data_IF_586843224799
#
_entry.id   IF_586843224799
#
_cell.length_a   1.000
_cell.length_b   1.000
_cell.length_c   1.000
_cell.angle_alpha   90.00
_cell.angle_beta   90.00
_cell.angle_gamma   90.00
#
_symmetry.space_group_name_H-M   'P 1'
#
loop_
_entity.id
_entity.type
_entity.pdbx_description
1 polymer ?
#
# COMPACT_ATOMS: atom_id res chain seq x y z
N UNK A 1 19.94 -13.58 -12.83
CA UNK A 1 20.35 -12.51 -12.28
C UNK A 1 19.79 -11.89 -10.72
N UNK A 2 20.86 -11.69 -9.71
CA UNK A 2 20.58 -10.91 -8.93
C UNK A 2 19.70 -9.38 -9.08
N UNK A 3 18.86 -9.64 -8.13
CA UNK A 3 18.09 -8.31 -8.09
C UNK A 3 19.02 -7.29 -7.49
N UNK A 4 19.57 -5.97 -8.07
CA UNK A 4 20.27 -5.16 -7.71
C UNK A 4 19.73 -4.51 -6.19
N UNK A 5 20.76 -4.46 -5.70
CA UNK A 5 20.88 -4.16 -3.79
C UNK A 5 19.61 -2.89 -4.07
N UNK A 6 19.66 -2.02 -4.59
CA UNK A 6 18.37 -0.65 -5.14
C UNK A 6 17.25 -1.20 -5.01
N UNK A 7 17.03 -2.33 -5.82
CA UNK A 7 15.57 -2.81 -5.84
C UNK A 7 15.17 -3.77 -4.40
N UNK A 8 16.18 -4.12 -3.95
CA UNK A 8 15.62 -5.18 -2.80
C UNK A 8 15.64 -4.16 -1.71
N UNK A 9 16.39 -2.48 -1.36
CA UNK A 9 16.16 -1.70 -1.01
C UNK A 9 14.62 -0.96 -0.88
N UNK A 10 14.14 -1.11 -2.20
CA UNK A 10 13.00 -0.16 -2.63
C UNK A 10 11.61 -1.23 -2.09
N UNK A 11 12.02 -2.72 -2.43
CA UNK A 11 11.02 -3.90 -1.81
C UNK A 11 10.86 -3.34 -0.55
N UNK A 12 11.95 -3.62 0.93
CA UNK A 12 11.80 -3.30 1.83
C UNK A 12 11.22 -1.98 2.31
N UNK A 13 11.32 -0.44 1.38
CA UNK A 13 10.63 -0.17 2.02
C UNK A 13 9.36 0.10 1.24
N UNK A 14 9.22 -0.30 0.56
CA UNK A 14 7.41 -0.75 0.38
C UNK A 14 7.36 -1.64 1.46
N UNK A 15 7.41 -2.58 1.86
CA UNK A 15 7.44 -3.47 2.73
C UNK A 15 6.67 -2.45 4.12
N UNK A 16 7.73 -1.96 4.68
CA UNK A 16 7.72 -1.16 5.83
C UNK A 16 6.03 -0.09 5.52
N UNK A 17 6.06 0.76 4.44
CA UNK A 17 5.57 1.21 4.22
C UNK A 17 3.45 0.69 4.47
N UNK A 18 3.50 -0.61 3.63
CA UNK A 18 2.59 -0.86 3.94
C UNK A 18 2.13 -1.50 5.15
N UNK A 19 3.31 -1.98 6.10
CA UNK A 19 3.01 -2.23 7.70
C UNK A 19 1.86 -1.13 8.41
N UNK A 20 2.40 -0.43 7.92
CA UNK A 20 1.84 0.86 8.69
C UNK A 20 0.57 1.46 7.90
N UNK A 21 -0.30 0.45 7.08
CA UNK A 21 -1.67 0.66 6.66
C UNK A 21 -2.54 0.06 7.75
N UNK A 22 -3.61 0.84 8.48
CA UNK A 22 -4.48 0.43 9.32
C UNK A 22 -5.58 -0.81 9.27
N UNK A 23 -5.78 -1.82 10.05
CA UNK A 23 -6.97 -2.92 9.58
C UNK A 23 -8.00 -2.18 8.92
N UNK A 24 -8.69 -3.19 8.29
CA UNK A 24 -9.53 -2.54 7.36
C UNK A 24 -9.69 -0.94 6.38
N UNK A 25 -8.11 -0.58 6.23
CA UNK A 25 -7.88 0.68 5.29
C UNK A 25 -7.26 -0.11 4.32
N UNK A 26 -7.67 0.60 3.21
CA UNK A 26 -6.40 0.77 1.80
C UNK A 26 -5.71 1.72 1.35
N UNK A 27 -4.37 1.53 0.72
CA UNK A 27 -3.85 2.45 -0.12
C UNK A 27 -3.70 1.83 -1.20
N UNK A 28 -3.55 3.29 -1.85
CA UNK A 28 -3.07 2.83 -3.67
C UNK A 28 -1.55 2.51 -3.31
N UNK A 29 -1.47 1.94 -4.60
CA UNK A 29 -0.07 1.27 -5.16
C UNK A 29 1.06 2.68 -5.28
N UNK A 30 0.44 3.74 -5.70
CA UNK A 30 0.61 4.99 -6.38
C UNK A 30 0.60 6.08 -5.34
N UNK A 31 0.17 5.69 -4.43
CA UNK A 31 0.69 6.48 -3.35
C UNK A 31 1.30 5.97 -2.13
N UNK A 32 1.82 4.74 -2.16
CA UNK A 32 2.94 4.38 -1.28
C UNK A 32 4.19 4.77 -2.20
N UNK A 33 3.90 4.93 -3.69
CA UNK A 33 5.18 5.21 -4.54
C UNK A 33 5.68 6.56 -3.97
N UNK A 34 4.64 7.64 -4.18
CA UNK A 34 4.76 8.71 -3.70
C UNK A 34 5.61 9.34 -2.56
N UNK A 35 4.67 8.79 -1.84
CA UNK A 35 5.26 8.82 0.04
C UNK A 35 6.99 8.49 0.18
N UNK A 36 7.34 6.97 -0.62
CA UNK A 36 8.81 6.70 -1.27
C UNK A 36 9.57 7.39 -2.14
N UNK A 37 8.78 8.84 -2.48
CA UNK A 37 9.84 9.83 -3.67
C UNK A 37 10.05 8.98 -4.99
N UNK A 38 9.31 7.81 -5.26
CA UNK A 38 9.68 7.03 -6.77
C UNK A 38 8.66 6.74 -7.22
N UNK A 39 7.96 7.37 -7.90
CA UNK A 39 6.61 7.93 -8.96
C UNK A 39 6.17 6.49 -9.65
N UNK A 40 7.75 6.47 -10.50
CA UNK A 40 7.94 5.27 -11.52
C UNK A 40 8.48 4.22 -11.10
N UNK A 41 7.46 3.31 -10.51
CA UNK A 41 7.81 1.79 -10.23
C UNK A 41 7.06 0.55 -11.32
N UNK A 42 7.51 -0.50 -11.53
CA UNK A 42 7.37 -1.47 -11.97
C UNK A 42 5.49 -2.43 -11.71
N UNK A 43 4.36 -2.46 -12.16
CA UNK A 43 3.57 -2.95 -12.23
C UNK A 43 3.81 -4.43 -11.76
N UNK A 44 3.69 -5.06 -10.19
CA UNK A 44 3.36 -6.26 -10.14
C UNK A 44 2.41 -6.84 -10.42
N UNK A 45 2.41 -7.67 -11.19
CA UNK A 45 0.78 -8.51 -12.16
C UNK A 45 0.79 -9.62 -10.89
N UNK A 46 0.30 -9.80 -9.92
CA UNK A 46 -0.17 -11.01 -9.49
C UNK A 46 -1.59 -10.58 -8.18
N UNK A 47 -2.28 -11.36 -8.50
CA UNK A 47 -3.46 -11.72 -7.42
C UNK A 47 -4.22 -11.32 -6.95
N UNK A 48 -5.61 -10.19 -7.73
CA UNK A 48 -6.32 -9.12 -7.57
C UNK A 48 -7.59 -10.32 -6.77
N UNK A 49 -7.73 -11.43 -6.74
CA UNK A 49 -8.07 -12.15 -6.53
C UNK A 49 -8.30 -12.77 -5.04
N UNK A 50 -7.06 -12.96 -4.82
CA UNK A 50 -6.71 -13.08 -3.40
C UNK A 50 -6.49 -12.09 -2.47
N UNK A 51 -6.28 -11.13 -3.18
CA UNK A 51 -6.65 -9.42 -2.34
C UNK A 51 -7.94 -9.18 -2.06
N UNK A 52 -8.63 -9.92 -2.87
CA UNK A 52 -10.17 -9.36 -2.30
C UNK A 52 -10.61 -9.87 -1.39
N UNK A 53 -10.27 -11.68 -1.25
CA UNK A 53 -10.41 -12.04 -0.19
C UNK A 53 -9.67 -11.56 0.96
N UNK A 54 -8.93 -11.22 0.81
CA UNK A 54 -7.92 -10.58 2.25
C UNK A 54 -8.10 -9.52 2.62
N UNK A 55 -8.82 -8.53 1.97
CA UNK A 55 -9.45 -7.29 2.44
C UNK A 55 -10.84 -7.54 2.79
N UNK A 56 -11.56 -8.39 2.01
CA UNK A 56 -13.23 -9.29 2.72
C UNK A 56 -13.26 -9.69 3.83
N UNK A 57 -12.09 -10.49 4.63
CA UNK A 57 -11.70 -10.85 5.73
C UNK A 57 -11.23 -9.61 6.57
N UNK A 58 -10.48 -8.49 6.32
CA UNK A 58 -10.54 -7.35 6.56
C UNK A 58 -11.89 -6.01 6.90
N UNK A 59 -12.81 -6.75 6.75
CA UNK A 59 -13.99 -6.46 6.72
C UNK A 59 -14.29 -5.17 5.71
N UNK A 60 -13.30 -5.20 4.51
CA UNK A 60 -13.29 -4.03 3.73
C UNK A 60 -14.40 -4.82 2.47
N UNK A 61 -15.28 -3.55 2.14
CA UNK A 61 -16.60 -3.92 1.01
C UNK A 61 -15.23 -4.21 -0.50
N UNK A 62 -15.56 -5.34 -1.05
CA UNK A 62 -14.83 -5.39 -2.10
C UNK A 62 -16.10 -5.20 -3.13
N UNK A 63 -16.59 -4.56 -3.82
CA UNK A 63 -17.43 -5.17 -4.83
C UNK A 63 -17.04 -5.95 -6.41
N UNK A 64 -17.64 -6.11 -7.18
CA UNK A 64 -16.66 -7.04 -8.28
C UNK A 64 -18.07 -6.66 -9.58
N UNK A 65 -17.27 -6.62 -10.60
CA UNK A 65 -17.67 -5.83 -11.93
C UNK A 65 -18.56 -7.41 -12.94
N UNK A 66 -18.60 -6.58 -13.93
CA UNK A 66 -19.56 -7.73 -14.79
C UNK A 66 -18.36 -7.84 -15.39
N UNK A 67 -17.12 -7.76 -15.77
CA UNK A 67 -16.22 -7.87 -16.31
C UNK A 67 -15.08 -8.92 -15.75
N UNK A 68 -15.33 -8.65 -14.09
CA UNK A 68 -14.69 -9.66 -13.17
C UNK A 68 -13.93 -8.70 -12.48
N UNK A 69 -13.82 -7.55 -12.56
CA UNK A 69 -13.09 -6.54 -12.23
C UNK A 69 -13.24 -6.37 -10.00
N UNK A 70 -12.15 -6.20 -9.58
CA UNK A 70 -12.89 -5.61 -7.66
C UNK A 70 -12.64 -4.21 -7.86
N UNK A 71 -13.55 -3.78 -6.84
CA UNK A 71 -13.61 -2.07 -6.81
C UNK A 71 -13.76 -2.54 -5.09
N UNK A 72 -13.24 -0.91 -4.38
CA UNK A 72 -13.21 -0.45 -3.56
C UNK A 72 -13.70 0.84 -3.03
N UNK A 73 -14.43 1.02 -2.24
CA UNK A 73 -14.69 2.51 -1.93
C UNK A 73 -13.71 3.46 -0.85
N UNK A 74 -12.93 3.95 -1.66
CA UNK A 74 -12.12 5.16 -1.23
C UNK A 74 -12.21 6.13 -0.08
N UNK A 75 -13.47 6.44 -0.47
CA UNK A 75 -14.61 7.21 0.62
C UNK A 75 -14.00 7.13 1.87
N UNK A 76 -14.35 5.50 1.92
CA UNK A 76 -15.00 4.69 3.47
C UNK A 76 -13.56 4.11 3.53
N UNK A 77 -13.19 3.41 2.85
CA UNK A 77 -11.66 2.76 3.43
C UNK A 77 -10.03 2.95 3.10
N UNK A 78 -10.32 4.46 2.63
CA UNK A 78 -9.22 4.72 1.49
C UNK A 78 -8.26 5.36 3.38
N UNK A 79 -7.22 5.01 2.96
CA UNK A 79 -5.77 5.51 3.73
C UNK A 79 -5.09 6.20 3.19
N UNK A 80 -4.57 7.36 2.91
CA UNK A 80 -3.98 8.70 2.30
C UNK A 80 -3.37 9.48 2.89
N UNK A 81 -2.14 9.36 4.32
CA UNK A 81 -1.65 10.63 4.69
C UNK A 81 -0.54 10.83 3.34
N UNK A 82 -0.42 12.20 3.99
CA UNK A 82 0.88 13.12 3.50
C UNK A 82 1.80 12.42 3.49
N UNK A 83 2.39 11.78 5.28
CA UNK A 83 3.65 11.36 5.62
C UNK A 83 3.36 10.19 6.14
N UNK A 84 4.28 9.33 6.33
CA UNK A 84 3.89 7.62 7.07
C UNK A 84 4.25 8.14 8.73
N UNK A 85 2.91 7.19 9.43
CA UNK A 85 3.56 7.71 11.07
C UNK A 85 4.97 7.73 11.37
N UNK A 86 5.63 6.56 10.83
CA UNK A 86 6.76 6.23 11.31
C UNK A 86 8.07 7.35 11.02
N UNK A 87 7.82 7.98 10.23
CA UNK A 87 8.41 9.21 9.66
C UNK A 87 8.42 10.47 10.82
N UNK A 88 6.73 10.52 11.60
CA UNK A 88 6.53 11.32 12.22
C UNK A 88 7.31 11.54 13.86
N UNK A 89 7.67 10.01 14.03
CA UNK A 89 7.87 9.51 15.37
C UNK A 89 10.00 9.92 15.67
N UNK A 90 10.38 10.29 14.99
CA UNK A 90 11.70 10.62 14.63
C UNK A 90 12.02 12.28 14.92
N UNK A 91 11.04 13.28 15.06
CA UNK A 91 10.78 14.45 15.01
C UNK A 91 10.23 14.84 16.76
N UNK A 92 10.22 14.35 17.44
CA UNK A 92 9.46 14.38 18.49
C UNK A 92 10.65 13.93 19.87
N UNK A 93 12.04 13.39 19.59
CA UNK A 93 12.98 13.17 20.53
C UNK A 93 14.12 14.26 20.45
N UNK A 94 14.04 15.69 20.02
CA UNK A 94 14.86 17.10 20.99
C UNK A 94 13.90 17.69 21.81
N UNK A 95 14.02 17.21 23.22
CA UNK A 95 13.54 17.95 24.30
C UNK A 95 14.87 17.95 25.30
#
# INVERSE_FOLDING_TARGET
>A
MPRSEEAAAWTYAVYNAVREVPYGKVTSYGHIARLLGKPECPRGANGASQQATALEVEGVQVTRGSLGEYSVDFATYGWFPDILPSDLSDEDDEE
#
